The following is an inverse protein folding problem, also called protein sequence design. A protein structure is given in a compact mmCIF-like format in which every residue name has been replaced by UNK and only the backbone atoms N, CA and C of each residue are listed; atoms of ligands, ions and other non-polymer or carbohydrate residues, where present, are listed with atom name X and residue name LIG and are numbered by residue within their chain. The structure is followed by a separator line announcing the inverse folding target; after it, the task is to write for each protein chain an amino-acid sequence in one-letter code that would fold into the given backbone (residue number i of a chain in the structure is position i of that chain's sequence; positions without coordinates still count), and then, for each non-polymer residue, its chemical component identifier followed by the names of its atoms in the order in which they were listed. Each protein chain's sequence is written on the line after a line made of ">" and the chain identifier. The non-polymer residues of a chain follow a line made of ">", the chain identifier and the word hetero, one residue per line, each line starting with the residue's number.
data_IF_395266562724
#
_entry.id   IF_395266562724
#
_cell.length_a   1.000
_cell.length_b   1.000
_cell.length_c   1.000
_cell.angle_alpha   90.00
_cell.angle_beta   90.00
_cell.angle_gamma   90.00
#
_symmetry.space_group_name_H-M   'P 1'
#
loop_
_entity.id
_entity.type
_entity.pdbx_description
1 polymer ?
#
# COMPACT_ATOMS: atom_id res chain seq x y z
N UNK A 1 -15.45 -3.83 -15.92
CA UNK A 1 -17.03 -4.50 -16.40
C UNK A 1 -17.70 -4.91 -15.51
N UNK A 2 -19.05 -4.15 -15.12
CA UNK A 2 -19.35 -4.68 -13.95
C UNK A 2 -19.76 -6.31 -13.56
N UNK A 3 -19.48 -6.95 -14.54
CA UNK A 3 -19.21 -8.26 -14.51
C UNK A 3 -18.27 -8.94 -14.16
N UNK A 4 -17.26 -8.59 -14.38
CA UNK A 4 -15.68 -8.64 -14.33
C UNK A 4 -15.33 -9.67 -12.73
N UNK A 5 -14.76 -10.72 -12.70
CA UNK A 5 -14.43 -11.56 -11.54
C UNK A 5 -13.57 -10.69 -10.83
N UNK A 6 -12.87 -9.98 -11.33
CA UNK A 6 -11.48 -9.61 -10.60
C UNK A 6 -11.75 -8.22 -9.84
N UNK A 7 -11.51 -7.47 -8.58
CA UNK A 7 -11.97 -6.19 -7.89
C UNK A 7 -11.84 -5.13 -8.52
N UNK A 8 -12.95 -4.18 -8.60
CA UNK A 8 -13.31 -3.07 -9.73
C UNK A 8 -12.33 -2.16 -9.38
N UNK A 9 -11.60 -1.12 -9.68
CA UNK A 9 -10.64 0.05 -9.62
C UNK A 9 -11.39 1.35 -10.41
N UNK A 10 -12.61 1.22 -10.90
CA UNK A 10 -13.32 2.25 -10.99
C UNK A 10 -15.08 2.62 -10.65
N UNK A 11 -14.75 3.62 -10.52
CA UNK A 11 -16.45 4.07 -10.11
C UNK A 11 -17.54 3.73 -10.70
N UNK A 12 -17.47 3.24 -11.80
CA UNK A 12 -18.43 2.67 -13.25
C UNK A 12 -18.93 1.40 -12.91
N UNK A 13 -17.55 0.95 -12.26
CA UNK A 13 -17.46 -0.69 -12.18
C UNK A 13 -18.00 -1.31 -10.70
N UNK A 14 -18.18 -0.04 -9.98
CA UNK A 14 -18.16 -0.86 -8.63
C UNK A 14 -20.70 0.03 -8.23
N UNK A 15 -20.95 -1.16 -7.86
CA UNK A 15 -22.19 -1.13 -8.10
C UNK A 15 -22.55 -1.18 -6.21
N UNK A 16 -23.97 0.42 -6.14
CA UNK A 16 -24.38 0.25 -4.66
C UNK A 16 -23.11 0.61 -3.96
N UNK A 17 -22.60 1.21 -3.78
CA UNK A 17 -20.88 1.55 -2.83
C UNK A 17 -21.03 2.79 -2.93
N UNK A 18 -21.82 3.42 -3.10
CA UNK A 18 -21.80 5.62 -2.59
C UNK A 18 -21.38 5.68 -1.85
N UNK A 19 -22.16 5.35 -0.53
CA UNK A 19 -22.13 5.53 0.80
C UNK A 19 -20.82 4.87 1.25
N UNK A 20 -20.32 3.86 0.98
CA UNK A 20 -18.92 3.14 1.56
C UNK A 20 -17.65 3.86 1.41
N UNK A 21 -17.82 4.56 -0.02
CA UNK A 21 -16.79 5.25 -0.80
C UNK A 21 -16.95 6.46 -0.08
N UNK A 22 -17.91 6.96 -0.56
CA UNK A 22 -17.35 8.39 0.46
C UNK A 22 -17.21 8.28 1.87
N UNK A 23 -17.58 7.36 2.91
CA UNK A 23 -17.48 7.30 4.09
C UNK A 23 -15.85 6.69 4.27
N UNK A 24 -15.21 6.28 3.25
CA UNK A 24 -14.13 5.41 3.49
C UNK A 24 -13.10 6.84 3.24
N UNK A 25 -13.01 7.15 2.06
CA UNK A 25 -12.29 8.73 1.48
C UNK A 25 -12.20 9.77 2.90
N UNK A 26 -13.33 9.89 3.67
CA UNK A 26 -13.09 10.77 5.10
C UNK A 26 -12.11 10.06 5.83
N UNK A 27 -11.61 9.28 6.06
CA UNK A 27 -10.50 8.21 6.65
C UNK A 27 -9.17 8.36 6.14
N UNK A 28 -9.05 9.05 4.43
CA UNK A 28 -7.71 8.57 4.05
C UNK A 28 -6.71 9.71 4.58
N UNK A 29 -7.68 10.54 6.33
CA UNK A 29 -6.44 11.34 6.50
C UNK A 29 -5.98 10.96 7.70
N UNK A 30 -6.77 9.90 8.63
CA UNK A 30 -5.99 9.26 9.67
C UNK A 30 -5.46 8.56 10.43
N UNK A 31 -4.49 8.56 11.28
CA UNK A 31 -3.32 7.90 11.35
C UNK A 31 -3.85 6.27 11.26
N UNK A 32 -4.54 6.01 11.55
CA UNK A 32 -5.23 4.30 11.33
C UNK A 32 -6.89 4.23 10.66
N UNK A 33 -7.17 3.48 9.75
CA UNK A 33 -8.36 3.28 9.40
C UNK A 33 -8.42 2.26 9.22
N UNK A 34 -9.40 1.55 9.87
CA UNK A 34 -9.54 -0.05 9.51
C UNK A 34 -10.73 -0.03 9.10
N UNK A 35 -11.29 -1.20 7.80
CA UNK A 35 -12.44 -1.77 7.51
C UNK A 35 -12.82 -3.41 7.43
N UNK A 36 -13.67 -2.99 8.63
CA UNK A 36 -14.53 -4.45 9.11
C UNK A 36 -15.51 -4.38 8.45
N UNK A 37 -15.99 -5.90 7.88
CA UNK A 37 -17.20 -6.20 6.99
C UNK A 37 -16.94 -8.25 7.23
N UNK A 38 -18.47 -8.41 6.58
CA UNK A 38 -18.86 -9.59 6.17
C UNK A 38 -18.07 -10.00 4.86
N UNK A 39 -17.61 -11.61 5.07
CA UNK A 39 -17.02 -12.25 3.70
C UNK A 39 -17.68 -12.08 2.35
N UNK A 40 -17.01 -11.57 1.56
CA UNK A 40 -18.09 -11.47 -0.05
C UNK A 40 -18.92 -10.48 -0.59
N UNK A 41 -18.23 -9.35 0.08
CA UNK A 41 -19.23 -7.89 -0.10
C UNK A 41 -18.41 -7.10 -0.96
N UNK A 42 -16.99 -7.55 -1.41
CA UNK A 42 -16.68 -6.80 -2.79
C UNK A 42 -15.57 -5.81 -2.05
N UNK A 43 -14.81 -5.55 -0.70
CA UNK A 43 -13.95 -4.48 -0.14
C UNK A 43 -12.82 -4.45 -0.85
N UNK A 44 -11.92 -5.41 -1.47
CA UNK A 44 -10.59 -5.04 -2.59
C UNK A 44 -11.12 -3.80 -3.04
N UNK A 45 -12.34 -3.98 -3.95
CA UNK A 45 -13.03 -3.30 -5.07
C UNK A 45 -13.33 -1.93 -4.37
N UNK A 46 -14.19 -1.73 -3.60
CA UNK A 46 -14.26 -0.42 -2.52
C UNK A 46 -12.77 -0.10 -2.45
N UNK A 47 -11.88 -0.40 -1.71
CA UNK A 47 -10.97 -0.06 -1.65
C UNK A 47 -10.09 0.68 -2.80
N UNK A 48 -9.98 -0.20 -3.67
CA UNK A 48 -8.85 0.08 -4.60
C UNK A 48 -9.85 1.13 -5.51
N UNK A 49 -11.47 0.72 -6.07
CA UNK A 49 -11.47 2.14 -6.35
C UNK A 49 -11.77 3.56 -5.56
N UNK A 50 -11.86 3.81 -4.25
CA UNK A 50 -11.63 5.02 -3.60
C UNK A 50 -10.20 5.36 -3.64
N UNK A 51 -9.00 4.45 -3.58
CA UNK A 51 -7.57 4.61 -4.02
C UNK A 51 -7.39 5.23 -5.11
N UNK A 52 -7.97 4.91 -6.11
CA UNK A 52 -7.95 5.20 -7.74
C UNK A 52 -8.62 6.43 -7.74
N UNK A 53 -9.96 6.79 -7.20
CA UNK A 53 -10.51 8.33 -7.18
C UNK A 53 -9.62 8.65 -6.52
N UNK A 54 -8.53 8.64 -5.20
CA UNK A 54 -8.48 9.59 -4.55
C UNK A 54 -6.85 9.86 -5.77
N UNK A 55 -6.47 11.27 -5.49
CA UNK A 55 -5.27 11.97 -5.91
C UNK A 55 -3.71 11.25 -5.31
N UNK A 56 -4.05 10.92 -3.65
CA UNK A 56 -3.10 10.23 -2.66
C UNK A 56 -2.70 9.46 -3.66
N UNK A 57 -1.10 9.27 -3.06
CA UNK A 57 -0.18 7.89 -3.69
C UNK A 57 -0.64 6.91 -2.51
N UNK A 58 -0.64 5.84 -2.58
CA UNK A 58 -0.73 4.34 -2.02
C UNK A 58 0.24 3.21 -2.09
N UNK A 59 0.54 2.90 -1.71
CA UNK A 59 1.22 1.07 -1.63
C UNK A 59 0.27 0.09 -0.94
N UNK A 60 -0.70 -0.64 -2.00
CA UNK A 60 -1.06 -1.57 -1.91
C UNK A 60 -0.38 -3.19 -1.66
N UNK A 61 -0.53 -3.85 -0.17
CA UNK A 61 -0.06 -4.98 0.35
C UNK A 61 -1.19 -5.97 0.54
N UNK A 62 -1.06 -6.91 -0.65
CA UNK A 62 -2.13 -8.19 -0.67
C UNK A 62 -1.56 -8.81 0.22
N UNK A 63 -1.75 -9.12 1.31
CA UNK A 63 -1.17 -10.22 2.16
C UNK A 63 -1.92 -11.67 2.01
N UNK A 64 -3.05 -12.05 1.10
CA UNK A 64 -3.90 -12.72 0.67
C UNK A 64 -3.00 -14.55 0.35
N UNK A 65 -1.74 -14.01 -0.64
CA UNK A 65 -1.17 -14.79 -1.02
C UNK A 65 0.18 -15.34 0.07
N UNK A 66 0.55 -14.65 1.08
CA UNK A 66 1.62 -14.69 1.84
C UNK A 66 1.25 -16.05 2.43
N UNK A 67 1.81 -16.92 2.73
CA UNK A 67 1.64 -18.23 3.13
C UNK A 67 2.91 -18.96 3.81
N UNK A 68 3.71 -17.65 4.74
CA UNK A 68 4.74 -17.69 5.52
C UNK A 68 5.72 -18.85 5.18
N UNK A 69 7.20 -18.68 4.71
CA UNK A 69 8.03 -17.61 5.30
C UNK A 69 8.39 -16.33 4.98
N UNK A 70 9.07 -15.41 5.69
CA UNK A 70 9.73 -14.10 5.22
C UNK A 70 10.17 -14.01 4.03
N UNK A 71 10.89 -14.89 3.52
CA UNK A 71 10.97 -14.88 2.04
C UNK A 71 9.65 -14.34 0.54
N UNK A 72 8.75 -14.86 1.16
CA UNK A 72 7.54 -14.67 0.39
C UNK A 72 6.93 -13.01 0.81
N UNK A 73 7.06 -12.59 1.81
CA UNK A 73 6.75 -11.19 2.33
C UNK A 73 7.48 -10.40 1.37
N UNK A 74 8.92 -10.68 1.57
CA UNK A 74 10.21 -9.32 1.07
C UNK A 74 9.70 -9.91 -0.33
N UNK A 75 9.36 -10.70 -1.08
CA UNK A 75 8.92 -10.65 -2.14
C UNK A 75 7.70 -10.54 -3.14
N UNK A 76 6.65 -10.22 -1.98
CA UNK A 76 5.34 -9.71 -2.48
C UNK A 76 5.89 -7.99 -1.97
N UNK A 77 6.60 -7.68 -0.83
CA UNK A 77 6.88 -6.26 -0.45
C UNK A 77 7.41 -5.87 -1.75
N UNK A 78 8.75 -6.56 -2.53
CA UNK A 78 9.56 -5.99 -3.92
C UNK A 78 8.26 -5.61 -5.07
N UNK A 79 7.52 -6.37 -4.86
CA UNK A 79 6.78 -6.57 -5.86
C UNK A 79 5.46 -5.09 -5.78
N UNK A 80 5.07 -4.98 -4.28
CA UNK A 80 4.38 -3.72 -4.32
C UNK A 80 4.67 -2.47 -4.33
N UNK A 81 6.69 -2.50 -3.87
CA UNK A 81 7.39 -1.01 -3.94
C UNK A 81 7.63 -0.81 -5.55
N UNK A 82 7.56 -2.21 -6.30
CA UNK A 82 7.90 -1.51 -8.01
C UNK A 82 6.66 -1.09 -8.31
N UNK A 83 5.62 -1.77 -7.85
CA UNK A 83 4.16 -1.32 -8.50
C UNK A 83 3.84 0.40 -8.01
N UNK A 84 4.24 0.90 -6.57
CA UNK A 84 4.26 1.96 -6.50
C UNK A 84 5.12 2.89 -6.99
N UNK A 85 6.81 2.52 -7.00
CA UNK A 85 7.36 3.09 -8.03
C UNK A 85 6.87 4.17 -9.36
N UNK A 86 7.02 2.27 -10.35
CA UNK A 86 5.78 2.95 -11.24
C UNK A 86 4.64 3.88 -11.26
N UNK A 87 4.08 3.87 -10.06
CA UNK A 87 2.83 4.49 -10.22
C UNK A 87 3.27 6.31 -9.93
N UNK A 88 3.86 6.55 -9.18
CA UNK A 88 4.23 7.46 -8.71
C UNK A 88 5.65 8.48 -9.55
N UNK A 89 6.27 7.47 -10.55
CA UNK A 89 6.69 7.85 -11.18
C UNK A 89 6.71 9.44 -12.35
N UNK A 90 5.50 9.19 -12.15
CA UNK A 90 4.77 10.78 -12.82
C UNK A 90 4.84 11.86 -12.18
N UNK A 91 5.04 11.58 -11.02
CA UNK A 91 5.71 12.82 -10.08
C UNK A 91 7.42 12.69 -9.78
N UNK A 92 7.71 13.21 -10.95
CA UNK A 92 9.55 12.83 -11.10
C UNK A 92 10.08 13.46 -9.52
N UNK A 93 9.81 14.40 -9.51
CA UNK A 93 10.76 14.81 -7.80
C UNK A 93 10.68 13.74 -6.98
N UNK A 94 9.25 13.51 -6.17
CA UNK A 94 9.26 12.94 -5.87
C UNK A 94 9.23 10.90 -5.64
N UNK A 95 9.52 10.49 -6.88
CA UNK A 95 10.15 9.18 -7.24
C UNK A 95 11.93 9.15 -7.40
N UNK A 96 11.95 10.66 -7.75
CA UNK A 96 13.58 10.36 -7.55
C UNK A 96 14.35 10.27 -6.37
N UNK A 97 13.64 11.24 -5.33
CA UNK A 97 13.72 10.99 -4.03
C UNK A 97 14.20 10.15 -3.30
N UNK A 98 12.71 9.16 -3.05
CA UNK A 98 12.28 8.08 -2.62
C UNK A 98 13.43 6.97 -3.17
N UNK A 99 13.42 7.15 -4.27
CA UNK A 99 14.59 6.01 -5.05
C UNK A 99 16.20 6.22 -4.30
N UNK A 100 16.30 8.06 -4.10
CA UNK A 100 17.35 7.80 -3.08
C UNK A 100 18.01 7.49 -2.00
N UNK A 101 16.68 7.78 -1.21
CA UNK A 101 16.87 7.43 -0.01
C UNK A 101 16.82 5.48 0.08
N UNK A 102 15.60 5.26 -0.59
CA UNK A 102 15.51 3.60 -0.46
C UNK A 102 17.47 3.21 -1.20
N UNK A 103 17.59 3.43 -2.38
CA UNK A 103 19.01 3.32 -2.28
C UNK A 103 20.30 3.27 -1.31
N UNK A 104 20.37 4.14 -0.65
CA UNK A 104 21.02 3.87 1.01
C UNK A 104 20.70 3.20 1.66
N UNK A 105 19.32 2.42 1.91
CA UNK A 105 19.02 1.30 2.85
C UNK A 105 19.81 -0.06 2.28
N UNK A 106 20.78 -0.74 3.41
CA UNK A 106 21.97 -1.77 3.58
C UNK A 106 20.40 -2.84 2.76
N UNK A 107 20.86 -3.61 1.47
CA UNK A 107 19.40 -4.74 1.33
C UNK A 107 18.65 -4.46 0.32
N UNK A 108 18.71 -2.84 -0.07
CA UNK A 108 18.03 -2.83 -1.23
C UNK A 108 18.86 -2.40 -2.36
N UNK A 109 18.43 -3.10 -3.28
CA UNK A 109 18.62 -2.72 -4.84
C UNK A 109 17.74 -2.28 -5.77
N UNK A 110 17.74 -1.01 -6.74
CA UNK A 110 16.74 -0.44 -7.44
C UNK A 110 17.12 -0.34 -8.77
N UNK A 111 16.46 -0.59 -9.81
CA UNK A 111 16.85 -1.27 -11.14
C UNK A 111 15.91 -0.73 -12.17
N UNK A 112 15.72 0.91 -12.36
CA UNK A 112 14.41 1.42 -13.19
C UNK A 112 13.24 1.81 -11.98
N UNK A 113 12.61 0.88 -12.14
CA UNK A 113 11.43 0.50 -11.01
C UNK A 113 11.25 -0.30 -10.29
N UNK A 114 12.53 -1.55 -10.70
CA UNK A 114 12.23 -2.84 -10.04
C UNK A 114 13.19 -2.20 -8.62
N UNK A 115 12.20 -3.26 -7.59
CA UNK A 115 12.90 -2.73 -6.29
C UNK A 115 13.34 -4.44 -6.03
N UNK A 116 14.45 -4.81 -5.59
CA UNK A 116 15.37 -6.37 -5.23
C UNK A 116 15.85 -5.82 -3.61
N UNK A 117 15.46 -6.87 -2.61
CA UNK A 117 15.56 -6.80 -1.81
C UNK A 117 16.83 -8.28 -1.24
N UNK A 118 17.81 -7.88 -0.34
CA UNK A 118 18.54 -9.05 0.30
C UNK A 118 17.76 -9.88 1.32
N UNK A 119 17.66 -11.18 1.13
CA UNK A 119 17.26 -12.06 2.17
C UNK A 119 18.43 -12.24 2.79
N UNK A 120 19.20 -11.86 3.25
CA UNK A 120 20.60 -12.80 3.70
C UNK A 120 21.09 -11.87 5.21
N UNK A 121 21.88 -11.47 5.73
CA UNK A 121 22.54 -10.99 6.73
C UNK A 121 21.74 -9.39 7.03
N UNK A 122 21.79 -9.04 5.19
CA UNK A 122 22.00 -7.02 5.06
C UNK A 122 20.27 -6.82 4.50
N UNK A 123 19.48 -7.64 4.64
CA UNK A 123 17.92 -7.60 4.43
C UNK A 123 17.49 -6.60 5.18
N UNK A 124 16.62 -5.44 4.62
CA UNK A 124 16.41 -4.26 5.33
C UNK A 124 14.84 -4.88 6.40
N UNK A 125 14.85 -4.00 7.16
CA UNK A 125 13.23 -4.23 7.84
C UNK A 125 12.25 -3.35 7.62
N UNK A 126 11.31 -3.51 7.62
CA UNK A 126 9.73 -2.70 6.90
C UNK A 126 9.86 -1.38 7.60
N UNK A 127 10.23 -1.41 9.09
CA UNK A 127 10.34 0.13 9.52
C UNK A 127 11.30 0.78 8.74
N UNK A 128 12.26 0.64 7.92
CA UNK A 128 13.65 1.52 7.62
C UNK A 128 12.77 1.56 5.96
N UNK A 129 12.02 0.88 5.52
CA UNK A 129 11.18 1.14 4.06
C UNK A 129 10.06 2.25 4.44
N UNK A 130 9.31 2.06 5.40
CA UNK A 130 8.17 2.70 5.60
C UNK A 130 8.76 4.00 6.32
N UNK A 131 9.73 4.25 6.76
CA UNK A 131 10.29 5.69 7.07
C UNK A 131 10.87 6.37 5.84
N UNK A 132 11.49 5.72 5.25
CA UNK A 132 11.69 5.78 3.88
C UNK A 132 10.96 6.89 2.96
N UNK A 133 9.44 6.14 2.96
CA UNK A 133 8.15 6.65 2.14
C UNK A 133 7.42 8.07 3.08
N UNK A 134 7.96 7.55 4.47
CA UNK A 134 7.45 9.02 4.84
C UNK A 134 8.26 9.98 5.23
N UNK A 135 9.33 9.45 5.19
CA UNK A 135 10.32 11.42 5.16
C UNK A 135 9.88 12.04 3.46
N UNK A 136 9.92 10.86 2.71
CA UNK A 136 9.66 11.85 1.14
C UNK A 136 7.67 12.35 1.17
N UNK A 137 7.41 11.69 1.99
CA UNK A 137 5.90 12.08 1.75
C UNK A 137 5.98 13.70 2.46
N UNK A 138 6.32 13.54 3.63
CA UNK A 138 6.62 14.94 4.54
C UNK A 138 7.19 15.91 3.70
N UNK A 139 8.49 15.85 3.33
CA UNK A 139 9.19 16.97 2.03
C UNK A 139 8.04 17.39 1.23
N UNK A 140 7.45 16.21 0.72
CA UNK A 140 6.69 16.59 -0.42
C UNK A 140 5.22 17.06 0.03
N UNK A 141 5.15 17.50 1.43
CA UNK A 141 3.94 18.10 1.78
C UNK A 141 2.34 17.22 1.26
N UNK A 142 2.69 15.65 0.84
CA UNK A 142 1.77 14.26 0.83
C UNK A 142 1.45 13.30 1.48
N UNK A 143 0.52 12.50 1.53
CA UNK A 143 0.24 11.73 2.44
C UNK A 143 0.55 10.18 1.52
N UNK A 144 0.73 9.51 1.38
CA UNK A 144 1.30 8.21 0.95
C UNK A 144 0.23 7.06 2.37
N UNK A 145 -0.89 6.49 1.21
CA UNK A 145 -1.59 5.71 2.13
C UNK A 145 -0.88 4.57 2.09
N UNK A 146 -0.81 3.32 3.16
CA UNK A 146 0.14 2.15 3.16
C UNK A 146 -1.38 1.39 3.27
N UNK A 147 -1.80 0.14 2.54
CA UNK A 147 -2.97 -0.60 2.50
C UNK A 147 -2.56 -1.91 2.59
N UNK A 148 -2.78 -2.55 3.75
CA UNK A 148 -3.02 -3.80 4.24
C UNK A 148 -4.38 -4.68 4.01
N UNK A 149 -4.13 -5.51 2.62
CA UNK A 149 -5.52 -6.09 2.34
C UNK A 149 -5.02 -7.42 2.76
N UNK A 150 -6.20 -8.38 3.56
CA UNK A 150 -6.77 -9.11 4.41
C UNK A 150 -5.28 -9.86 5.03
N UNK A 151 -5.16 -10.27 6.73
CA UNK A 151 -4.28 -11.10 7.11
C UNK A 151 -4.82 -12.55 6.90
N UNK A 152 -4.00 -13.30 7.08
CA UNK A 152 -3.66 -14.77 6.96
C UNK A 152 -4.15 -15.32 8.30
N UNK A 153 -4.31 -14.81 8.93
CA UNK A 153 -5.45 -15.49 10.54
C UNK A 153 -6.54 -14.88 10.45
N UNK A 154 -7.35 -15.78 10.59
CA UNK A 154 -8.91 -15.56 11.02
C UNK A 154 -9.59 -14.98 12.06
N UNK A 155 -9.05 -14.03 12.44
CA UNK A 155 -9.70 -12.51 13.06
C UNK A 155 -9.93 -11.55 11.39
N UNK A 156 -11.69 -11.52 12.17
CA UNK A 156 -12.12 -11.00 11.29
C UNK A 156 -11.88 -9.65 10.68
N UNK A 157 -11.65 -9.77 9.77
CA UNK A 157 -10.93 -8.97 7.96
C UNK A 157 -10.69 -7.70 8.65
N UNK A 158 -9.44 -7.10 9.39
CA UNK A 158 -9.23 -5.61 9.77
C UNK A 158 -8.08 -5.15 8.11
N UNK A 159 -8.46 -4.10 7.70
CA UNK A 159 -7.58 -3.65 6.98
C UNK A 159 -6.81 -2.18 7.87
N UNK A 160 -5.73 -1.79 7.47
CA UNK A 160 -4.91 -1.07 8.08
C UNK A 160 -4.72 0.16 6.93
N UNK A 161 -5.00 1.04 6.89
CA UNK A 161 -5.13 2.37 6.40
C UNK A 161 -3.87 3.05 7.12
N UNK A 162 -2.47 3.19 6.82
CA UNK A 162 -1.56 3.73 7.61
C UNK A 162 -1.15 5.30 6.83
N UNK A 163 -1.40 6.25 7.40
CA UNK A 163 -0.87 7.49 7.25
C UNK A 163 -0.69 8.45 8.27
N UNK A 164 0.78 8.31 8.27
CA UNK A 164 1.62 8.23 9.71
C UNK A 164 2.12 10.22 10.01
N UNK A 165 1.61 10.32 11.21
CA UNK A 165 2.15 11.56 11.62
C UNK A 165 2.56 10.90 13.18
N UNK A 166 3.50 9.95 13.37
CA UNK A 166 3.99 9.41 14.92
C UNK A 166 2.90 8.16 15.51
N UNK A 167 3.46 6.93 15.15
CA UNK A 167 3.38 6.22 15.85
C UNK A 167 4.37 5.09 15.62
N UNK A 168 5.17 4.60 16.43
CA UNK A 168 5.54 3.29 16.95
C UNK A 168 5.07 2.36 17.17
N UNK A 169 4.75 1.30 17.25
CA UNK A 169 3.87 0.04 17.16
C UNK A 169 4.64 -1.31 16.96
N UNK A 170 5.28 -1.69 18.27
CA UNK A 170 5.97 -3.51 17.79
C UNK A 170 4.93 -4.57 17.35
#
# INVERSE_FOLDING_TARGET
>A
MLFDPKPKRRREDLYNFDEGLAMLRKFFGEPLTVVIELRRTGKTSLILTALEEATTPYLFIDLRSVVRPWKEFYELLSYCLTDFLLRISRVRGFYEYLQRILSVIKGISISGFSVEFSLDRDRPTPTQIFTAIDNVAEEYGTKVLIVFDEDSEGYRGHWFCYSEQHCLCL
#
